data_IF_111210199262
#
_entry.id   IF_111210199262
#
_cell.length_a   1.000
_cell.length_b   1.000
_cell.length_c   1.000
_cell.angle_alpha   90.00
_cell.angle_beta   90.00
_cell.angle_gamma   90.00
#
_symmetry.space_group_name_H-M   'P 1'
#
loop_
_entity.id
_entity.type
_entity.pdbx_description
1 polymer ?
#
# COMPACT_ATOMS: atom_id res chain seq x y z
N UNK A 1 15.50 7.17 4.22
CA UNK A 1 16.00 6.73 2.57
C UNK A 1 13.99 5.80 2.63
N UNK A 2 14.01 5.91 1.06
CA UNK A 2 12.73 4.87 1.17
C UNK A 2 13.88 2.92 0.56
N UNK A 3 12.77 2.34 1.17
CA UNK A 3 13.77 1.07 0.34
C UNK A 3 11.77 0.09 -0.09
N UNK A 4 11.60 0.64 -1.36
CA UNK A 4 10.27 -0.01 -1.87
C UNK A 4 10.86 -1.05 -3.27
N UNK A 5 10.87 -2.09 -3.14
CA UNK A 5 11.39 -2.93 -3.64
C UNK A 5 9.94 -3.66 -4.51
N UNK A 6 10.16 -3.20 -5.96
CA UNK A 6 9.35 -4.09 -6.82
C UNK A 6 9.54 -4.53 -7.57
N UNK A 7 8.76 -5.96 -8.05
CA UNK A 7 9.23 -6.75 -9.12
C UNK A 7 8.64 -8.56 -9.03
N UNK A 8 8.73 -9.27 -9.14
CA UNK A 8 8.44 -10.80 -9.33
C UNK A 8 8.76 -11.30 -7.70
N UNK A 9 8.04 -12.07 -7.10
CA UNK A 9 8.21 -12.53 -6.41
C UNK A 9 8.99 -13.86 -6.37
N UNK A 10 9.70 -14.38 -5.22
CA UNK A 10 10.58 -15.01 -5.17
C UNK A 10 12.22 -14.69 -5.62
N UNK A 11 11.76 -13.00 -5.88
CA UNK A 11 13.49 -12.62 -6.86
C UNK A 11 14.17 -12.73 -5.28
N UNK A 12 14.33 -12.35 -4.18
CA UNK A 12 14.70 -12.32 -2.74
C UNK A 12 15.07 -10.53 -3.03
N UNK A 13 13.95 -10.09 -3.54
CA UNK A 13 13.94 -8.58 -3.16
C UNK A 13 12.67 -8.08 -1.57
N UNK A 14 11.85 -8.96 -1.49
CA UNK A 14 11.53 -8.98 0.33
C UNK A 14 12.51 -9.18 1.21
N UNK A 15 13.37 -9.89 0.97
CA UNK A 15 14.30 -10.32 2.28
C UNK A 15 15.08 -9.51 1.88
N UNK A 16 16.05 -9.07 1.06
CA UNK A 16 16.96 -7.51 0.65
C UNK A 16 16.43 -6.42 1.67
N UNK A 17 14.62 -6.04 1.17
CA UNK A 17 14.50 -4.89 2.13
C UNK A 17 14.45 -5.04 3.39
N UNK A 18 13.94 -6.03 3.55
CA UNK A 18 13.32 -5.89 5.18
C UNK A 18 14.97 -5.81 6.00
N UNK A 19 15.95 -6.80 5.30
CA UNK A 19 17.68 -6.88 5.98
C UNK A 19 18.23 -5.38 6.08
N UNK A 20 17.75 -4.29 4.74
CA UNK A 20 18.30 -2.94 4.77
C UNK A 20 17.96 -1.75 5.82
N UNK A 21 15.70 -2.66 5.81
CA UNK A 21 15.03 -1.94 6.81
C UNK A 21 16.15 -2.34 7.78
N UNK A 22 15.99 -3.47 8.46
CA UNK A 22 16.68 -3.40 9.67
C UNK A 22 17.96 -2.71 10.28
N UNK A 23 19.02 -2.89 9.24
CA UNK A 23 20.40 -2.33 9.59
C UNK A 23 19.90 -0.66 9.95
N UNK A 24 19.03 -0.07 8.83
CA UNK A 24 19.32 0.91 8.57
C UNK A 24 17.86 1.65 9.41
N UNK A 25 17.45 0.71 10.87
CA UNK A 25 16.48 1.49 11.81
C UNK A 25 15.10 1.52 10.98
N UNK A 26 15.04 1.59 9.90
CA UNK A 26 13.72 1.80 9.31
C UNK A 26 12.93 0.86 8.98
N UNK A 27 11.05 1.25 9.47
CA UNK A 27 10.53 0.56 9.06
C UNK A 27 10.15 -0.29 7.28
N UNK A 28 9.81 -1.60 7.57
CA UNK A 28 9.82 -2.55 6.36
C UNK A 28 8.45 -2.15 5.75
N UNK A 29 8.64 -1.65 4.41
CA UNK A 29 7.40 -1.29 3.75
C UNK A 29 7.07 -2.77 3.04
N UNK A 30 5.37 -3.16 3.45
CA UNK A 30 5.26 -4.30 2.79
C UNK A 30 4.04 -3.62 1.63
N UNK A 31 4.81 -3.60 0.34
CA UNK A 31 3.96 -2.86 -0.18
C UNK A 31 2.56 -3.51 -1.08
N UNK A 32 2.61 -4.98 -0.71
CA UNK A 32 0.98 -5.45 -1.04
C UNK A 32 0.29 -5.38 -0.21
N UNK A 33 0.68 -4.93 1.12
CA UNK A 33 -0.48 -4.48 2.16
C UNK A 33 -0.97 -2.72 1.91
N UNK A 34 -0.18 -2.66 1.17
CA UNK A 34 -0.67 -0.71 0.23
C UNK A 34 -2.06 -1.00 -0.69
N UNK A 35 -1.86 -2.14 -1.29
CA UNK A 35 -2.87 -1.98 -2.34
C UNK A 35 -3.82 -2.51 -2.02
N UNK A 36 -3.73 -3.72 -0.76
CA UNK A 36 -5.07 -4.19 -0.43
C UNK A 36 -5.75 -2.89 0.80
N UNK A 37 -5.10 -1.88 1.54
CA UNK A 37 -5.55 -1.16 2.13
C UNK A 37 -6.01 -0.13 0.79
N UNK A 38 -5.90 0.12 -0.48
CA UNK A 38 -6.32 1.05 -1.92
C UNK A 38 -7.56 0.13 -1.67
N UNK A 39 -7.42 -1.48 -2.13
CA UNK A 39 -8.19 -2.34 -2.67
C UNK A 39 -9.58 -1.89 -1.55
N UNK A 40 -9.43 -2.30 -0.16
CA UNK A 40 -10.71 -2.26 1.04
C UNK A 40 -11.27 -0.40 0.78
N UNK A 41 -10.42 0.57 0.44
CA UNK A 41 -11.02 1.80 0.72
C UNK A 41 -12.05 1.66 -0.80
N UNK A 42 -11.31 1.25 -1.59
CA UNK A 42 -12.11 1.73 -2.88
C UNK A 42 -13.37 0.72 -2.87
N UNK A 43 -13.46 -0.61 -1.90
CA UNK A 43 -15.06 -1.50 -1.71
C UNK A 43 -15.83 -0.88 -0.90
N UNK A 44 -15.15 0.13 0.22
CA UNK A 44 -16.18 0.65 0.95
C UNK A 44 -16.58 1.69 1.04
N UNK A 45 -16.09 2.13 0.09
CA UNK A 45 -17.01 3.61 -0.81
C UNK A 45 -17.80 3.44 -1.42
N UNK A 46 -17.37 2.33 -2.13
CA UNK A 46 -18.65 1.66 -3.64
C UNK A 46 -18.02 2.24 -4.61
N UNK A 47 -16.62 2.07 -4.70
CA UNK A 47 -15.85 2.95 -5.88
C UNK A 47 -15.72 2.06 -6.89
N UNK A 48 -16.11 2.25 -8.46
CA UNK A 48 -15.80 0.98 -9.38
C UNK A 48 -14.38 1.28 -9.89
N UNK A 49 -13.80 0.55 -10.10
CA UNK A 49 -12.12 0.65 -10.37
C UNK A 49 -12.04 1.29 -11.82
N UNK A 50 -13.26 0.73 -12.46
CA UNK A 50 -13.17 1.70 -14.02
C UNK A 50 -13.74 2.87 -14.40
N UNK A 51 -14.24 3.73 -13.22
CA UNK A 51 -14.64 4.87 -12.89
C UNK A 51 -13.42 5.58 -12.77
N UNK A 52 -12.44 6.06 -13.39
CA UNK A 52 -10.92 6.30 -13.39
C UNK A 52 -11.16 7.93 -12.48
N UNK A 53 -12.02 8.89 -13.06
CA UNK A 53 -12.86 10.02 -12.28
C UNK A 53 -12.87 9.58 -10.52
N UNK A 54 -13.77 8.94 -10.12
CA UNK A 54 -13.54 8.34 -9.27
C UNK A 54 -12.95 7.75 -7.89
N UNK A 55 -11.95 7.09 -9.14
CA UNK A 55 -10.44 6.54 -8.01
C UNK A 55 -9.45 7.84 -8.17
N UNK A 56 -9.40 8.70 -9.11
CA UNK A 56 -8.44 9.53 -8.90
C UNK A 56 -8.84 10.01 -7.66
N UNK A 57 -10.23 10.23 -7.69
CA UNK A 57 -10.84 11.30 -6.25
C UNK A 57 -10.62 11.05 -5.29
N UNK A 58 -10.87 9.80 -4.99
CA UNK A 58 -10.51 8.59 -3.28
C UNK A 58 -8.86 8.82 -3.69
N UNK A 59 -8.04 8.78 -3.95
CA UNK A 59 -6.49 8.55 -4.14
C UNK A 59 -6.29 10.39 -3.25
N UNK A 60 -6.63 11.18 -3.76
CA UNK A 60 -6.29 11.92 -3.60
C UNK A 60 -6.63 12.69 -1.94
N UNK A 61 -7.67 11.93 -1.72
CA UNK A 61 -7.88 12.15 0.23
C UNK A 61 -7.57 10.96 0.93
N UNK A 62 -6.71 10.32 0.00
CA UNK A 62 -6.21 9.02 0.98
C UNK A 62 -5.13 8.94 1.83
N UNK A 63 -4.65 9.11 2.56
CA UNK A 63 -3.61 8.88 3.35
C UNK A 63 -3.54 7.84 4.05
N UNK A 64 -2.48 6.96 3.97
CA UNK A 64 -1.73 5.38 4.35
C UNK A 64 -0.72 6.03 5.66
N UNK A 65 -0.53 5.69 6.54
CA UNK A 65 0.24 5.86 7.25
C UNK A 65 0.25 4.13 7.91
N UNK A 66 1.95 4.23 9.06
CA UNK A 66 2.47 3.23 9.78
C UNK A 66 2.37 3.79 11.00
N UNK A 67 2.16 3.09 12.50
CA UNK A 67 2.48 3.36 13.77
C UNK A 67 3.57 2.45 13.92
N UNK A 68 4.26 1.12 12.89
CA UNK A 68 4.85 0.58 13.43
C UNK A 68 5.02 -0.88 12.26
N UNK A 69 5.84 -2.00 11.71
CA UNK A 69 5.67 -2.49 11.05
C UNK A 69 3.98 -3.30 10.80
N UNK A 70 3.32 -3.70 11.88
CA UNK A 70 1.95 -4.44 11.63
C UNK A 70 0.96 -3.79 11.99
N UNK A 71 1.00 -2.40 12.07
CA UNK A 71 -0.22 -1.70 12.26
C UNK A 71 -0.29 -0.67 10.91
N UNK A 72 -0.73 -0.47 9.93
CA UNK A 72 -1.50 0.09 8.86
C UNK A 72 -2.58 0.98 9.43
N UNK A 73 -3.02 2.42 8.77
CA UNK A 73 -3.65 2.79 8.65
C UNK A 73 -4.54 3.50 7.73
N UNK A 74 -5.52 3.59 6.75
CA UNK A 74 -5.65 4.69 6.19
C UNK A 74 -7.57 5.65 6.82
N UNK A 75 -6.87 6.69 6.59
CA UNK A 75 -7.39 7.75 6.84
C UNK A 75 -6.83 8.02 8.50
N UNK A 76 -6.63 7.43 9.23
CA UNK A 76 -6.39 7.67 10.41
C UNK A 76 -7.16 5.82 11.24
N UNK A 77 -7.65 5.48 10.14
CA UNK A 77 -8.34 4.13 10.64
C UNK A 77 -7.38 2.99 10.46
N UNK A 78 -7.21 1.78 11.56
CA UNK A 78 -6.34 1.12 11.71
C UNK A 78 -7.03 -0.37 11.34
N UNK A 79 -6.19 -0.59 9.73
CA UNK A 79 -6.90 -1.52 8.79
C UNK A 79 -6.38 -2.71 8.78
N UNK A 80 -5.31 -2.94 9.18
CA UNK A 80 -4.17 -4.17 9.04
C UNK A 80 -4.96 -5.52 9.45
N UNK A 81 -6.19 -5.53 10.03
CA UNK A 81 -6.98 -6.92 10.26
C UNK A 81 -7.98 -7.18 8.69
N UNK A 82 -8.93 -6.13 8.94
CA UNK A 82 -9.66 -6.05 7.42
C UNK A 82 -9.03 -5.85 6.01
N UNK A 83 -8.06 -5.72 6.16
CA UNK A 83 -7.25 -6.30 4.14
C UNK A 83 -6.55 -7.53 4.09
N UNK A 84 -6.99 -8.64 4.88
CA UNK A 84 -6.72 -9.72 4.97
C UNK A 84 -7.53 -10.69 4.74
N UNK A 85 -9.16 -9.66 4.70
CA UNK A 85 -10.36 -10.69 4.17
C UNK A 85 -10.28 -11.29 2.77
N UNK A 86 -10.78 -12.30 2.69
CA UNK A 86 -10.73 -12.93 1.26
C UNK A 86 -11.33 -12.26 0.56
N UNK A 87 -12.38 -11.21 0.32
CA UNK A 87 -12.54 -10.59 -0.63
C UNK A 87 -11.92 -9.41 -1.19
N UNK A 88 -11.06 -8.90 -0.12
CA UNK A 88 -9.75 -7.69 -0.51
C UNK A 88 -8.74 -8.60 -1.24
N UNK A 89 -8.51 -10.00 -0.95
CA UNK A 89 -7.46 -10.84 -1.75
C UNK A 89 -8.03 -10.95 -3.26
N UNK A 90 -8.98 -10.94 -3.19
CA UNK A 90 -9.72 -11.36 -4.50
C UNK A 90 -9.88 -10.36 -5.62
N UNK A 91 -9.80 -9.16 -5.06
CA UNK A 91 -9.65 -8.06 -5.98
C UNK A 91 -8.59 -7.06 -5.82
N UNK A 92 -7.49 -7.55 -5.32
CA UNK A 92 -6.48 -6.68 -5.21
C UNK A 92 -5.72 -6.34 -6.37
N UNK A 93 -5.77 -7.79 -7.00
CA UNK A 93 -5.06 -7.92 -8.40
C UNK A 93 -5.21 -6.77 -9.49
N UNK A 94 -6.58 -6.64 -9.80
CA UNK A 94 -7.48 -5.79 -10.67
C UNK A 94 -7.23 -4.32 -9.92
N UNK A 95 -7.06 -3.99 -8.53
CA UNK A 95 -6.59 -2.64 -8.02
C UNK A 95 -5.07 -2.62 -8.34
N UNK A 96 -4.34 -3.09 -8.11
CA UNK A 96 -2.72 -3.27 -8.68
C UNK A 96 -2.21 -2.96 -9.87
N UNK A 97 -3.29 -3.18 -10.58
CA UNK A 97 -3.33 -3.18 -12.37
C UNK A 97 -3.58 -1.56 -12.90
N UNK A 98 -3.63 -0.61 -11.64
CA UNK A 98 -4.46 0.77 -12.31
C UNK A 98 -3.28 1.74 -11.94
N UNK A 99 -2.64 2.04 -12.96
CA UNK A 99 -1.55 2.68 -13.22
C UNK A 99 -1.38 3.86 -11.80
N UNK A 100 -2.79 4.53 -11.57
CA UNK A 100 -3.49 5.53 -10.50
C UNK A 100 -2.54 5.26 -9.40
N UNK A 101 -3.26 3.78 -9.21
CA UNK A 101 -2.47 3.07 -7.68
C UNK A 101 -1.49 3.32 -8.00
N UNK A 102 -0.43 2.56 -8.68
CA UNK A 102 0.47 2.27 -8.53
C UNK A 102 1.06 3.99 -8.23
N UNK A 103 1.06 4.44 -9.08
CA UNK A 103 2.22 5.99 -8.79
C UNK A 103 1.57 6.64 -7.69
N UNK A 104 0.55 6.55 -7.40
CA UNK A 104 -0.05 6.87 -5.98
C UNK A 104 0.32 6.33 -4.92
N UNK A 105 0.83 5.10 -4.41
CA UNK A 105 1.68 4.15 -3.47
C UNK A 105 3.05 4.89 -3.86
N UNK A 106 3.57 4.74 -4.87
CA UNK A 106 5.17 5.39 -5.29
C UNK A 106 5.40 6.42 -4.44
N UNK A 107 4.35 7.31 -4.56
CA UNK A 107 4.54 8.61 -3.77
C UNK A 107 4.25 8.09 -2.48
N UNK A 108 3.64 7.97 -2.06
CA UNK A 108 2.96 7.94 -0.36
C UNK A 108 4.56 6.94 0.24
N UNK A 109 5.13 5.84 -0.50
CA UNK A 109 6.37 5.32 -0.24
C UNK A 109 7.54 6.08 -0.08
N UNK A 110 7.38 7.43 -0.97
CA UNK A 110 8.72 8.07 -0.96
C UNK A 110 8.70 8.88 0.17
N UNK A 111 7.37 9.51 0.28
CA UNK A 111 7.16 10.28 1.45
C UNK A 111 7.53 10.15 3.26
N UNK A 112 7.24 8.06 3.35
CA UNK A 112 7.34 7.69 4.40
C UNK A 112 9.04 7.63 4.65
N UNK A 113 9.71 7.32 3.23
CA UNK A 113 11.30 7.36 2.94
C UNK A 113 11.94 9.18 4.22
N UNK A 114 11.14 10.19 3.02
CA UNK A 114 11.80 11.35 3.51
C UNK A 114 11.55 11.74 5.08
N UNK A 115 10.50 10.81 5.89
CA UNK A 115 10.27 10.85 7.35
C UNK A 115 11.22 10.17 7.87
N UNK A 116 11.84 9.72 7.25
CA UNK A 116 13.05 8.68 7.88
C UNK A 116 14.40 9.20 8.56
#
# INVERSE_FOLDING_TARGET
>A
MIIAIDGPSGSGKSTTARLLAQHLNITHLDTGAMYRVVTWGLKKENIDINDILRVNSFLRKTDISYKNANEIFLNGELVSTVIRKKDITSSVSSVSALNEVREFLVNIQRKIGKKM
#
